data_IF_772153836202
#
_entry.id   IF_772153836202
#
_cell.length_a   1.000
_cell.length_b   1.000
_cell.length_c   1.000
_cell.angle_alpha   90.00
_cell.angle_beta   90.00
_cell.angle_gamma   90.00
#
_symmetry.space_group_name_H-M   'P 1'
#
loop_
_entity.id
_entity.type
_entity.pdbx_description
1 polymer ?
#
# COMPACT_ATOMS: atom_id res chain seq x y z
N UNK A 1 4.69 1.48 23.49
CA UNK A 1 5.99 2.38 23.70
C UNK A 1 5.23 3.76 24.53
N UNK A 2 6.19 4.12 25.50
CA UNK A 2 6.26 5.29 26.35
C UNK A 2 5.52 6.39 25.70
N UNK A 3 6.63 6.97 24.90
CA UNK A 3 6.59 8.05 23.79
C UNK A 3 5.28 8.33 22.98
N UNK A 4 4.41 6.96 22.72
CA UNK A 4 2.95 7.17 22.09
C UNK A 4 1.90 7.65 23.00
N UNK A 5 1.97 7.17 24.15
CA UNK A 5 1.20 7.31 25.71
C UNK A 5 1.50 9.06 25.83
N UNK A 6 2.34 9.46 25.99
CA UNK A 6 3.30 10.95 26.10
C UNK A 6 2.09 11.82 25.33
N UNK A 7 2.33 11.27 23.92
CA UNK A 7 1.62 11.69 22.91
C UNK A 7 0.37 12.03 22.52
N UNK A 8 -0.17 11.21 22.95
CA UNK A 8 -1.54 11.02 23.15
C UNK A 8 -1.79 12.23 24.37
N UNK A 9 -1.24 12.13 25.16
CA UNK A 9 -2.02 12.70 26.67
C UNK A 9 -1.39 14.11 26.52
N UNK A 10 -0.11 14.82 25.52
CA UNK A 10 -0.37 15.71 25.22
C UNK A 10 -1.46 16.44 24.18
N UNK A 11 -2.20 15.59 23.71
CA UNK A 11 -2.85 16.36 22.42
C UNK A 11 -2.46 16.36 21.01
N UNK A 12 -1.10 15.92 21.52
CA UNK A 12 0.27 16.24 19.71
C UNK A 12 -0.27 15.34 18.85
N UNK A 13 -0.52 14.08 19.07
CA UNK A 13 -1.28 12.82 18.02
C UNK A 13 -2.49 13.55 17.62
N UNK A 14 -1.63 14.41 16.06
CA UNK A 14 -2.69 14.47 15.27
C UNK A 14 -3.06 13.05 14.79
N UNK A 15 -4.09 12.66 14.87
CA UNK A 15 -5.06 11.42 14.72
C UNK A 15 -5.52 12.06 13.03
N UNK A 16 -5.07 12.22 12.51
CA UNK A 16 -5.83 12.12 10.85
C UNK A 16 -5.93 10.81 10.86
N UNK A 17 -7.41 10.68 10.30
CA UNK A 17 -6.89 9.28 9.11
C UNK A 17 -6.38 9.39 8.36
N UNK A 18 -5.07 8.51 8.22
CA UNK A 18 -3.80 8.03 7.75
C UNK A 18 -4.71 7.12 6.85
N UNK A 19 -5.25 7.92 5.04
CA UNK A 19 -5.73 6.85 4.29
C UNK A 19 -5.07 5.72 4.34
N UNK A 20 -5.39 4.22 3.99
CA UNK A 20 -4.55 3.35 3.13
C UNK A 20 -4.21 3.48 2.12
N UNK A 21 -2.93 2.88 2.11
CA UNK A 21 -2.16 2.85 0.81
C UNK A 21 -3.32 2.12 -0.55
N UNK A 22 -3.44 2.37 -1.93
CA UNK A 22 -3.71 1.47 -2.72
C UNK A 22 -2.45 0.54 -3.23
N UNK A 23 -3.30 -0.53 -3.29
CA UNK A 23 -2.42 -2.13 -3.39
C UNK A 23 -2.29 -2.19 -4.97
N UNK A 24 -1.16 -2.22 -5.68
CA UNK A 24 -0.85 -2.56 -6.99
C UNK A 24 -0.68 -4.42 -7.27
N UNK A 25 -1.22 -4.89 -7.60
CA UNK A 25 -1.52 -6.74 -7.74
C UNK A 25 0.01 -6.82 -8.50
N UNK A 26 0.75 -8.07 -8.62
CA UNK A 26 1.86 -8.18 -9.07
C UNK A 26 1.46 -9.59 -9.72
N UNK A 27 0.97 -9.46 -10.87
CA UNK A 27 0.38 -10.82 -11.82
C UNK A 27 1.46 -11.60 -12.42
N UNK A 28 2.40 -10.84 -12.49
CA UNK A 28 3.44 -11.51 -13.84
C UNK A 28 4.93 -11.37 -12.61
N UNK A 29 5.85 -12.34 -12.61
CA UNK A 29 7.41 -12.41 -12.13
C UNK A 29 8.15 -12.13 -13.14
N UNK A 30 8.11 -11.95 -14.22
CA UNK A 30 9.39 -11.41 -14.73
C UNK A 30 9.82 -9.98 -14.53
N UNK A 31 10.82 -9.56 -14.71
CA UNK A 31 11.34 -8.10 -14.73
C UNK A 31 10.91 -6.92 -15.23
N UNK A 32 10.23 -7.25 -16.41
CA UNK A 32 9.65 -6.48 -17.39
C UNK A 32 8.05 -5.96 -16.92
N UNK A 33 7.59 -6.84 -16.14
CA UNK A 33 6.34 -6.65 -15.52
C UNK A 33 6.31 -5.92 -14.22
N UNK A 34 7.44 -6.08 -13.34
CA UNK A 34 8.14 -6.13 -12.22
C UNK A 34 8.09 -4.44 -12.32
N UNK A 35 8.42 -3.72 -13.37
CA UNK A 35 9.45 -2.34 -13.98
C UNK A 35 8.39 -1.65 -14.10
N UNK A 36 7.04 -2.27 -14.66
CA UNK A 36 5.55 -1.73 -14.99
C UNK A 36 4.83 -1.30 -13.85
N UNK A 37 5.34 -2.70 -13.47
CA UNK A 37 3.98 -2.80 -11.16
C UNK A 37 4.74 -1.08 -10.34
N UNK A 38 6.26 -1.19 -10.48
CA UNK A 38 7.15 -0.07 -9.72
C UNK A 38 6.88 1.21 -10.13
N UNK A 39 6.64 0.93 -11.71
CA UNK A 39 6.21 2.54 -12.65
C UNK A 39 5.13 3.12 -12.20
N UNK A 40 3.48 2.05 -12.29
CA UNK A 40 2.39 2.48 -11.88
C UNK A 40 2.49 3.05 -10.14
N UNK A 41 3.21 2.80 -9.37
CA UNK A 41 3.38 2.62 -7.68
C UNK A 41 3.88 3.52 -7.86
N UNK A 42 5.10 4.66 -8.44
CA UNK A 42 5.68 5.70 -8.67
C UNK A 42 4.97 6.86 -8.96
N UNK A 43 3.72 6.64 -9.99
CA UNK A 43 3.20 7.69 -10.95
C UNK A 43 2.51 7.94 -9.30
N UNK A 44 1.22 6.55 -9.33
CA UNK A 44 0.25 7.06 -8.32
C UNK A 44 0.74 7.56 -6.76
N UNK A 45 2.47 7.70 -6.57
CA UNK A 45 3.27 8.71 -5.57
C UNK A 45 3.21 9.84 -5.81
N UNK A 46 3.50 9.79 -6.89
CA UNK A 46 3.79 11.42 -7.62
C UNK A 46 2.48 12.08 -7.58
N UNK A 47 1.11 11.45 -8.00
CA UNK A 47 0.08 12.17 -7.99
C UNK A 47 -0.47 12.13 -6.48
N UNK A 48 0.40 12.15 -5.15
CA UNK A 48 -0.26 12.82 -3.89
C UNK A 48 -1.18 11.13 -3.72
N UNK A 49 -1.13 10.15 -4.29
CA UNK A 49 -1.65 9.17 -3.61
C UNK A 49 -0.74 7.71 -2.94
N UNK A 50 -1.06 7.68 -1.81
CA UNK A 50 -0.46 6.43 -1.13
C UNK A 50 -0.39 5.16 -1.45
N UNK A 51 0.57 4.64 -2.15
CA UNK A 51 0.40 3.37 -2.88
C UNK A 51 1.65 2.30 -2.99
N UNK A 52 0.83 1.13 -2.62
CA UNK A 52 2.12 0.07 -2.60
C UNK A 52 1.84 -0.96 -3.53
N UNK A 53 3.40 -1.80 -4.38
CA UNK A 53 2.66 -2.96 -4.94
C UNK A 53 3.01 -4.27 -3.52
N UNK A 54 2.56 -5.24 -4.07
CA UNK A 54 2.74 -6.62 -3.58
C UNK A 54 3.96 -7.10 -3.88
N UNK A 55 4.97 -7.78 -3.07
CA UNK A 55 6.22 -8.43 -3.12
C UNK A 55 6.15 -9.60 -3.17
N UNK A 56 5.39 -10.24 -2.67
CA UNK A 56 5.21 -12.04 -2.41
C UNK A 56 5.21 -12.54 -3.50
N UNK A 57 5.49 -13.88 -3.53
CA UNK A 57 5.22 -14.86 -4.71
C UNK A 57 4.04 -15.73 -4.85
N UNK A 58 3.41 -15.23 -4.28
CA UNK A 58 1.64 -15.83 -4.04
C UNK A 58 0.88 -15.27 -5.17
N UNK A 59 0.00 -16.35 -5.02
CA UNK A 59 -1.28 -16.33 -6.87
C UNK A 59 -2.38 -14.76 -6.00
N UNK A 60 -3.50 -14.73 -6.69
CA UNK A 60 -4.35 -13.50 -6.64
C UNK A 60 -4.95 -13.39 -5.16
N UNK A 61 -5.46 -14.57 -5.02
CA UNK A 61 -6.17 -14.93 -3.85
C UNK A 61 -5.83 -14.24 -2.48
N UNK A 62 -4.29 -14.59 -2.40
CA UNK A 62 -3.56 -14.38 -1.21
C UNK A 62 -3.24 -12.61 -1.51
N UNK A 63 -2.69 -11.90 -2.16
CA UNK A 63 -2.85 -10.36 -2.82
C UNK A 63 -3.69 -9.78 -2.60
N UNK A 64 -4.69 -10.50 -2.97
CA UNK A 64 -6.40 -9.39 -2.13
C UNK A 64 -6.25 -9.40 -0.89
N UNK A 65 -6.23 -10.70 -0.25
CA UNK A 65 -6.33 -10.58 1.53
C UNK A 65 -5.33 -9.57 2.05
N UNK A 66 -4.39 -9.92 0.96
CA UNK A 66 -3.40 -8.20 1.71
C UNK A 66 -3.37 -7.26 1.61
N UNK A 67 -4.09 -6.64 0.27
CA UNK A 67 -4.96 -5.11 0.22
C UNK A 67 -5.91 -5.24 1.38
N UNK A 68 -7.09 -6.33 1.36
CA UNK A 68 -8.24 -6.01 2.44
C UNK A 68 -7.40 -6.02 4.02
N UNK A 69 -6.47 -6.48 4.55
CA UNK A 69 -5.70 -6.36 5.53
C UNK A 69 -4.65 -5.55 6.00
N UNK A 70 -4.39 -4.97 4.92
CA UNK A 70 -4.01 -3.66 4.82
C UNK A 70 -4.89 -2.44 4.86
N UNK A 71 -6.10 -2.65 4.59
CA UNK A 71 -7.27 -1.85 4.42
C UNK A 71 -7.60 -0.44 3.21
N UNK A 72 -6.75 -1.11 2.14
CA UNK A 72 -6.43 -0.75 1.22
C UNK A 72 -7.69 -0.45 0.64
N UNK A 73 -8.38 1.35 -0.04
CA UNK A 73 -9.29 1.54 -0.45
C UNK A 73 -9.68 1.05 -1.93
N UNK A 74 -8.49 0.89 -2.49
CA UNK A 74 -8.24 0.28 -4.23
C UNK A 74 -7.26 -0.97 -4.25
N UNK A 75 -7.84 -1.76 -5.26
CA UNK A 75 -6.49 -2.93 -5.63
C UNK A 75 -6.67 -2.78 -7.19
N UNK A 76 -5.59 -2.58 -7.40
CA UNK A 76 -5.44 -2.22 -8.93
C UNK A 76 -4.53 -3.99 -9.56
N UNK A 77 -5.46 -4.56 -10.32
CA UNK A 77 -5.40 -5.29 -10.97
C UNK A 77 -4.78 -5.34 -12.87
N UNK A 78 -3.24 -5.18 -12.90
CA UNK A 78 -3.22 -4.78 -14.05
C UNK A 78 -2.28 -6.28 -14.69
N UNK A 79 -3.01 -7.15 -16.27
CA UNK A 79 -2.72 -7.89 -16.63
C UNK A 79 -2.40 -7.85 -18.03
#
# INVERSE_FOLDING_TARGET
SRLMTALKNLGKLDTSDVIAPVVVLTMDKDTESLGRYQKMVAELRAAGIRSEMYLGGAGMKAQLKYADRRGSPVAIIQG
#
